data_IF_188082633951
#
_entry.id   IF_188082633951
#
_cell.length_a   1.000
_cell.length_b   1.000
_cell.length_c   1.000
_cell.angle_alpha   90.00
_cell.angle_beta   90.00
_cell.angle_gamma   90.00
#
_symmetry.space_group_name_H-M   'P 1'
#
loop_
_entity.id
_entity.type
_entity.pdbx_description
1 polymer ?
#
# COMPACT_ATOMS: atom_id res chain seq x y z
N UNK A 1 58.38 -47.33 24.33
CA UNK A 1 56.98 -46.00 25.18
C UNK A 1 56.12 -46.08 23.83
N UNK A 2 55.42 -46.37 24.25
CA UNK A 2 54.19 -47.24 22.91
C UNK A 2 53.33 -46.42 22.05
N UNK A 3 53.82 -46.51 21.62
CA UNK A 3 52.77 -46.40 19.80
C UNK A 3 51.12 -46.15 20.05
N UNK A 4 50.42 -47.33 20.93
CA UNK A 4 49.21 -47.42 21.52
C UNK A 4 48.62 -46.52 22.08
N UNK A 5 49.61 -45.50 22.54
CA UNK A 5 48.83 -44.32 23.56
C UNK A 5 48.65 -42.82 22.76
N UNK A 6 49.17 -42.97 21.52
CA UNK A 6 48.97 -41.57 20.13
C UNK A 6 48.00 -41.75 19.30
N UNK A 7 47.69 -42.96 18.91
CA UNK A 7 46.52 -43.22 18.43
C UNK A 7 45.06 -43.04 19.23
N UNK A 8 44.97 -43.22 20.43
CA UNK A 8 43.56 -43.13 21.65
C UNK A 8 43.39 -41.44 21.59
N UNK A 9 44.89 -40.63 21.41
CA UNK A 9 44.45 -39.04 21.43
C UNK A 9 43.79 -38.36 20.50
N UNK A 10 44.20 -39.03 19.47
CA UNK A 10 44.09 -38.66 17.96
C UNK A 10 42.25 -38.74 18.14
N UNK A 11 41.90 -39.99 18.10
CA UNK A 11 40.49 -40.76 18.71
C UNK A 11 39.52 -39.64 18.85
N UNK A 12 40.04 -38.98 20.13
CA UNK A 12 39.51 -38.84 21.10
C UNK A 12 38.74 -36.94 20.77
N UNK A 13 39.95 -36.16 19.90
CA UNK A 13 39.93 -35.16 19.42
C UNK A 13 38.78 -35.13 18.25
N UNK A 14 38.85 -36.11 17.29
CA UNK A 14 37.64 -35.81 16.09
C UNK A 14 36.43 -35.96 16.86
N UNK A 15 35.98 -36.18 18.02
CA UNK A 15 34.52 -36.82 18.54
C UNK A 15 33.71 -35.35 18.48
N UNK A 16 34.05 -34.48 18.58
CA UNK A 16 32.91 -33.08 19.10
C UNK A 16 33.20 -31.99 18.11
N UNK A 17 32.74 -32.37 16.78
CA UNK A 17 32.61 -31.21 15.68
C UNK A 17 30.91 -31.44 16.06
N UNK A 18 30.43 -30.60 16.58
CA UNK A 18 29.25 -30.22 16.46
C UNK A 18 28.58 -30.74 14.78
N UNK A 19 27.94 -31.08 14.46
CA UNK A 19 27.33 -31.12 13.13
C UNK A 19 26.35 -29.84 13.01
N UNK A 20 27.00 -28.93 12.34
CA UNK A 20 26.26 -27.34 12.55
C UNK A 20 25.22 -28.19 11.57
N UNK A 21 24.44 -27.86 11.38
CA UNK A 21 22.74 -28.05 11.07
C UNK A 21 22.39 -26.73 10.59
N UNK A 22 23.47 -26.74 8.92
CA UNK A 22 23.01 -25.53 8.80
C UNK A 22 21.60 -25.13 8.30
N UNK A 23 20.79 -24.79 9.08
CA UNK A 23 19.05 -24.72 8.41
C UNK A 23 19.17 -23.90 7.04
N UNK A 24 18.59 -24.25 5.91
CA UNK A 24 18.43 -23.43 4.55
C UNK A 24 17.46 -22.28 5.28
N UNK A 25 18.57 -20.79 5.03
CA UNK A 25 17.85 -19.86 5.33
C UNK A 25 16.77 -19.30 4.04
N UNK A 26 15.82 -19.07 4.09
CA UNK A 26 15.02 -18.60 3.08
C UNK A 26 15.13 -17.26 2.67
N UNK A 27 16.00 -16.91 1.68
CA UNK A 27 16.17 -15.02 1.23
C UNK A 27 15.20 -15.05 0.81
N UNK A 28 14.29 -13.85 1.14
CA UNK A 28 13.58 -13.15 -0.33
C UNK A 28 14.21 -12.06 -1.07
N UNK A 29 13.91 -12.16 -2.60
CA UNK A 29 14.83 -11.52 -3.69
C UNK A 29 13.89 -10.72 -4.18
N UNK A 30 14.02 -9.36 -3.78
CA UNK A 30 13.06 -8.57 -5.22
C UNK A 30 13.56 -9.03 -6.38
N UNK A 31 12.39 -9.13 -7.10
CA UNK A 31 12.23 -9.24 -8.66
C UNK A 31 12.21 -8.21 -9.43
N UNK A 32 11.19 -7.15 -8.48
CA UNK A 32 11.16 -5.55 -9.24
C UNK A 32 10.64 -4.79 -8.25
N UNK A 33 10.20 -3.48 -8.95
CA UNK A 33 9.43 -2.53 -8.32
C UNK A 33 9.28 -1.46 -9.14
N UNK A 34 8.13 -0.48 -8.88
CA UNK A 34 7.34 0.42 -9.59
C UNK A 34 6.66 1.35 -8.98
N UNK A 35 6.65 2.64 -9.41
CA UNK A 35 6.26 3.64 -8.57
C UNK A 35 4.62 4.15 -9.77
N UNK A 36 3.88 4.36 -9.46
CA UNK A 36 2.33 4.49 -9.61
C UNK A 36 1.84 5.57 -8.99
N UNK A 37 1.08 6.40 -10.23
CA UNK A 37 -0.22 7.29 -9.25
C UNK A 37 -1.69 7.34 -10.12
N UNK A 38 -2.10 7.55 -9.31
CA UNK A 38 -3.55 7.58 -9.55
C UNK A 38 -4.12 9.34 -8.80
N UNK A 39 -5.32 9.40 -9.82
CA UNK A 39 -5.71 10.75 -9.17
C UNK A 39 -7.49 10.46 -9.46
N UNK A 40 -8.19 10.82 -8.67
CA UNK A 40 -9.48 10.40 -8.53
C UNK A 40 -10.29 12.02 -8.00
N UNK A 41 -11.42 11.66 -8.76
CA UNK A 41 -12.55 13.22 -8.55
C UNK A 41 -13.44 12.46 -8.56
N UNK A 42 -14.51 12.85 -7.25
CA UNK A 42 -15.74 12.85 -7.09
C UNK A 42 -16.54 14.61 -6.61
N UNK A 43 -17.53 14.02 -6.77
CA UNK A 43 -18.75 15.71 -6.26
C UNK A 43 -19.62 15.03 -5.55
N UNK A 44 -19.72 15.58 -4.55
CA UNK A 44 -20.60 15.53 -3.34
C UNK A 44 -21.51 16.43 -3.21
N UNK A 45 -22.88 16.01 -3.50
CA UNK A 45 -24.06 17.27 -3.35
C UNK A 45 -23.61 17.66 -1.79
N UNK A 46 -23.92 18.86 -1.54
CA UNK A 46 -24.59 19.17 -0.23
C UNK A 46 -26.07 19.07 0.18
N UNK A 47 -26.54 18.24 0.63
CA UNK A 47 -28.04 18.49 1.19
C UNK A 47 -28.57 19.73 1.47
N UNK A 48 -29.80 20.01 0.47
CA UNK A 48 -30.08 21.79 0.56
C UNK A 48 -31.11 21.89 1.84
N UNK A 49 -31.12 20.90 2.40
CA UNK A 49 -31.73 20.94 3.79
C UNK A 49 -30.91 21.71 5.07
N UNK A 50 -29.55 21.61 4.65
CA UNK A 50 -28.66 22.96 5.55
C UNK A 50 -28.41 23.53 5.09
N UNK A 51 -27.83 24.71 5.49
CA UNK A 51 -27.38 25.89 4.77
C UNK A 51 -25.92 25.76 4.40
N UNK A 52 -25.75 26.84 3.18
CA UNK A 52 -24.43 26.35 2.48
C UNK A 52 -23.14 26.20 3.11
N UNK A 53 -22.53 25.48 2.68
CA UNK A 53 -20.60 26.16 3.09
C UNK A 53 -20.35 27.09 2.95
N UNK A 54 -19.85 27.39 3.88
CA UNK A 54 -19.23 28.96 4.39
C UNK A 54 -17.67 28.90 3.50
N UNK A 55 -17.58 27.48 4.64
CA UNK A 55 -15.79 27.48 4.41
C UNK A 55 -15.86 25.95 5.32
N UNK A 56 -14.39 25.35 4.32
CA UNK A 56 -13.83 24.26 4.66
C UNK A 56 -13.11 24.33 5.70
N UNK A 57 -12.77 23.20 6.75
CA UNK A 57 -12.28 23.87 7.91
C UNK A 57 -11.27 22.79 7.76
N UNK A 58 -11.10 21.36 7.64
CA UNK A 58 -10.16 20.40 7.11
C UNK A 58 -10.87 19.27 6.13
N UNK A 59 -10.03 18.77 5.85
CA UNK A 59 -10.28 17.77 4.64
C UNK A 59 -9.63 16.64 5.34
N UNK A 60 -9.36 15.08 5.39
CA UNK A 60 -8.28 14.43 5.75
C UNK A 60 -8.89 13.19 4.55
N UNK A 61 -8.07 12.44 4.16
CA UNK A 61 -8.43 11.59 3.23
C UNK A 61 -7.38 9.70 3.89
N UNK A 62 -7.93 8.58 3.93
CA UNK A 62 -7.32 7.38 4.44
C UNK A 62 -7.69 6.68 3.63
N UNK A 63 -6.87 5.25 2.87
CA UNK A 63 -6.77 4.23 2.42
C UNK A 63 -7.74 2.98 3.44
N UNK A 64 -8.99 2.85 2.53
CA UNK A 64 -9.47 2.22 3.02
C UNK A 64 -9.92 0.79 2.20
N UNK A 65 -9.29 -1.08 2.77
CA UNK A 65 -9.76 -1.85 2.47
C UNK A 65 -8.75 -2.03 0.77
N UNK A 66 -7.64 -1.83 1.14
CA UNK A 66 -6.12 -1.89 0.09
C UNK A 66 -5.96 -3.33 -0.70
N UNK A 67 -6.32 -3.43 -1.66
CA UNK A 67 -6.30 -5.49 -2.03
C UNK A 67 -5.16 -4.77 -3.39
N UNK A 68 -4.07 -6.04 -3.28
CA UNK A 68 -3.26 -6.10 -4.26
C UNK A 68 -3.66 -7.66 -5.43
N UNK A 69 -3.88 -7.31 -6.05
CA UNK A 69 -3.75 -8.83 -7.18
C UNK A 69 -2.62 -9.35 -8.31
N UNK A 70 -2.11 -9.90 -7.91
CA UNK A 70 -0.76 -10.16 -8.81
C UNK A 70 -0.98 -11.10 -10.70
N UNK A 71 -0.84 -10.56 -11.38
CA UNK A 71 -0.74 -11.10 -12.75
C UNK A 71 0.53 -11.38 -13.15
N UNK A 72 0.76 -11.91 -14.54
CA UNK A 72 1.79 -11.81 -15.14
C UNK A 72 2.32 -10.68 -15.59
N UNK A 73 3.49 -10.28 -15.39
CA UNK A 73 4.31 -8.97 -15.36
C UNK A 73 3.24 -8.08 -15.09
N UNK A 74 2.22 -7.68 -13.93
CA UNK A 74 1.46 -6.46 -13.64
C UNK A 74 1.04 -6.99 -12.11
N UNK A 75 1.00 -5.66 -11.47
CA UNK A 75 0.07 -6.13 -10.53
C UNK A 75 -0.97 -5.05 -10.04
N UNK A 76 -2.38 -5.13 -10.28
CA UNK A 76 -3.14 -4.32 -9.89
C UNK A 76 -3.60 -4.00 -7.80
N UNK A 77 -3.30 -2.68 -7.75
CA UNK A 77 -4.05 -2.38 -6.49
C UNK A 77 -5.21 -1.56 -6.74
N UNK A 78 -6.37 -2.17 -6.15
CA UNK A 78 -7.42 -1.83 -5.74
C UNK A 78 -7.65 -0.85 -4.93
N UNK A 79 -8.69 -0.23 -4.30
CA UNK A 79 -8.97 0.60 -2.60
C UNK A 79 -10.22 1.47 -3.36
N UNK A 80 -10.65 1.69 -1.89
CA UNK A 80 -11.10 3.37 -1.44
C UNK A 80 -10.86 4.14 -0.54
N UNK A 81 -10.44 5.33 -1.49
CA UNK A 81 -10.09 6.45 -0.24
C UNK A 81 -11.39 7.21 0.39
N UNK A 82 -11.32 7.35 1.52
CA UNK A 82 -12.04 7.98 2.48
C UNK A 82 -11.92 8.91 2.39
N UNK A 83 -12.59 10.25 2.43
CA UNK A 83 -12.45 11.46 2.50
C UNK A 83 -13.31 12.20 3.50
N UNK A 84 -13.12 12.35 4.96
CA UNK A 84 -13.75 13.11 5.46
C UNK A 84 -13.38 14.29 5.65
N UNK A 85 -14.71 15.09 5.45
CA UNK A 85 -14.69 16.62 5.24
C UNK A 85 -15.50 17.59 6.19
N UNK A 86 -14.76 18.36 7.01
CA UNK A 86 -15.31 18.91 8.17
C UNK A 86 -15.26 20.67 7.57
N UNK A 87 -16.43 21.09 7.52
CA UNK A 87 -16.39 22.69 6.95
C UNK A 87 -17.93 23.59 8.03
N UNK A 88 -17.62 24.57 8.10
CA UNK A 88 -18.39 25.67 8.52
C UNK A 88 -19.14 26.25 7.46
N UNK A 89 -20.95 26.05 7.67
CA UNK A 89 -22.13 26.39 7.40
C UNK A 89 -22.38 27.61 7.32
N UNK A 90 -23.34 28.30 6.81
CA UNK A 90 -23.44 29.94 6.88
C UNK A 90 -24.61 30.05 7.56
N UNK A 91 -25.32 29.24 8.89
CA UNK A 91 -26.42 29.35 9.50
C UNK A 91 -24.80 29.13 10.84
N UNK A 92 -23.93 29.17 10.40
CA UNK A 92 -22.51 29.13 11.85
C UNK A 92 -22.38 27.96 12.60
N UNK A 93 -22.87 26.50 12.23
CA UNK A 93 -22.74 25.47 12.78
C UNK A 93 -21.13 24.72 12.11
N UNK A 94 -20.98 23.65 12.55
CA UNK A 94 -20.03 23.20 12.20
C UNK A 94 -20.39 21.86 11.95
N UNK A 95 -19.95 21.20 10.61
CA UNK A 95 -20.97 20.03 10.29
C UNK A 95 -19.68 18.75 9.75
N UNK A 96 -20.02 17.90 9.23
CA UNK A 96 -19.10 16.69 8.81
C UNK A 96 -19.98 15.96 7.83
N UNK A 97 -18.90 15.75 6.47
CA UNK A 97 -19.41 14.70 5.96
C UNK A 97 -18.32 13.76 5.06
N UNK A 98 -18.99 12.94 4.85
CA UNK A 98 -17.32 11.78 4.41
C UNK A 98 -18.17 11.48 2.88
N UNK A 99 -17.26 11.27 2.15
CA UNK A 99 -17.37 10.67 0.69
C UNK A 99 -16.38 9.31 0.45
N UNK A 100 -16.69 8.50 -0.08
CA UNK A 100 -15.87 7.18 -0.48
C UNK A 100 -15.55 7.59 -2.11
N UNK A 101 -13.89 7.03 -2.28
CA UNK A 101 -13.83 7.49 -3.81
C UNK A 101 -13.04 6.35 -4.78
N UNK A 102 -13.77 4.96 -5.16
CA UNK A 102 -12.78 3.97 -5.31
C UNK A 102 -11.99 4.04 -6.20
N UNK A 103 -10.56 3.27 -5.84
CA UNK A 103 -9.34 4.15 -7.13
C UNK A 103 -8.82 2.41 -7.49
N UNK A 104 -8.28 2.12 -9.23
CA UNK A 104 -7.69 1.33 -9.45
C UNK A 104 -6.10 1.99 -10.19
N UNK A 105 -5.21 1.02 -9.41
CA UNK A 105 -3.85 1.37 -10.24
C UNK A 105 -3.21 0.09 -10.70
N UNK A 106 -2.65 0.15 -11.82
CA UNK A 106 -2.21 -0.93 -12.08
C UNK A 106 -0.30 -0.35 -12.74
N UNK A 107 0.65 -1.29 -11.85
CA UNK A 107 2.09 -1.37 -12.26
C UNK A 107 2.26 -2.67 -13.17
N UNK A 108 3.06 -2.34 -13.66
CA UNK A 108 3.75 -2.96 -14.91
C UNK A 108 5.43 -3.30 -14.10
N UNK A 109 5.53 -5.03 -13.50
CA UNK A 109 6.54 -5.08 -12.80
C UNK A 109 7.39 -6.59 -13.63
N UNK A 110 8.00 -6.48 -14.78
CA UNK A 110 8.87 -7.81 -14.98
C UNK A 110 9.09 -8.58 -14.45
N UNK A 111 8.96 -10.37 -14.71
CA UNK A 111 9.12 -10.92 -13.46
C UNK A 111 7.58 -11.40 -12.59
N UNK A 112 7.42 -10.35 -12.71
CA UNK A 112 6.22 -10.78 -11.34
C UNK A 112 4.99 -11.98 -11.78
N UNK A 113 4.81 -13.03 -10.94
CA UNK A 113 3.83 -13.44 -11.71
C UNK A 113 2.95 -13.79 -10.00
N UNK A 114 1.77 -14.60 -10.31
CA UNK A 114 0.65 -15.24 -9.18
C UNK A 114 1.87 -16.11 -8.53
N UNK A 115 1.13 -15.73 -7.29
CA UNK A 115 1.94 -16.66 -5.95
C UNK A 115 3.45 -15.91 -5.54
N UNK A 116 3.77 -14.79 -5.93
CA UNK A 116 4.41 -13.94 -5.03
C UNK A 116 3.84 -13.09 -4.19
N UNK A 117 5.04 -12.95 -3.29
CA UNK A 117 4.50 -11.83 -2.51
C UNK A 117 4.65 -10.34 -3.44
N UNK A 118 3.88 -9.55 -2.72
CA UNK A 118 3.78 -7.65 -3.04
C UNK A 118 3.51 -7.05 -1.81
N UNK A 119 4.34 -6.32 -1.84
CA UNK A 119 3.98 -4.94 -0.83
C UNK A 119 3.77 -3.91 -1.25
N UNK A 120 3.00 -2.96 -1.02
CA UNK A 120 2.67 -1.83 -1.42
C UNK A 120 2.58 -0.67 -0.46
N UNK A 121 3.04 0.74 -0.31
CA UNK A 121 2.76 1.63 0.67
C UNK A 121 2.52 2.46 -0.54
N UNK A 122 1.51 3.40 0.15
CA UNK A 122 1.57 4.86 -0.34
C UNK A 122 2.92 5.78 0.18
N UNK A 123 2.94 6.13 -0.87
CA UNK A 123 4.35 6.97 -0.76
C UNK A 123 4.10 8.54 -0.41
N UNK A 124 3.18 8.69 -1.29
CA UNK A 124 2.39 10.51 -1.23
C UNK A 124 0.39 10.29 -1.57
N UNK A 125 -0.13 10.70 -0.54
CA UNK A 125 -1.43 11.04 -1.06
C UNK A 125 -1.86 12.41 -0.72
N UNK A 126 -2.01 13.64 -1.40
CA UNK A 126 -3.05 14.88 -1.52
C UNK A 126 -4.18 14.80 -1.91
N UNK A 127 -4.70 15.71 -1.69
CA UNK A 127 -5.91 15.98 -1.58
C UNK A 127 -6.55 17.44 -1.97
N UNK A 128 -7.87 17.93 -2.89
CA UNK A 128 -8.20 19.12 -2.66
C UNK A 128 -9.23 18.74 -2.53
N UNK A 129 -9.83 19.78 -1.88
CA UNK A 129 -11.78 19.66 -1.91
C UNK A 129 -12.32 21.57 -2.68
N UNK A 130 -12.65 21.81 -2.82
CA UNK A 130 -12.93 22.38 -3.85
C UNK A 130 -14.87 23.03 -3.46
N UNK A 131 -15.52 24.14 -3.12
CA UNK A 131 -16.89 24.37 -3.19
C UNK A 131 -17.29 24.52 -4.71
N UNK A 132 -18.15 24.25 -5.34
CA UNK A 132 -18.56 24.59 -6.25
C UNK A 132 -19.98 24.82 -6.54
N UNK A 133 -20.49 26.14 -6.25
CA UNK A 133 -21.92 26.04 -6.67
C UNK A 133 -22.48 26.13 -8.33
N UNK A 134 -23.77 25.23 -8.24
CA UNK A 134 -24.22 24.61 -9.46
C UNK A 134 -25.37 25.22 -9.24
N UNK A 135 -26.16 25.78 -10.49
CA UNK A 135 -27.59 25.92 -10.52
C UNK A 135 -28.31 25.45 -11.26
N UNK A 136 -29.36 24.45 -11.12
CA UNK A 136 -29.93 23.46 -12.23
C UNK A 136 -31.50 24.01 -11.61
N UNK A 137 -32.25 23.90 -12.90
CA UNK A 137 -33.37 24.16 -13.30
C UNK A 137 -34.02 25.30 -12.45
N UNK A 138 -33.27 26.35 -12.09
CA UNK A 138 -33.97 27.45 -10.93
C UNK A 138 -33.29 27.66 -9.69
N UNK A 139 -32.74 26.34 -8.96
CA UNK A 139 -32.50 26.12 -8.23
C UNK A 139 -31.00 25.76 -8.37
N UNK A 140 -30.02 27.03 -6.92
CA UNK A 140 -28.63 26.94 -7.03
C UNK A 140 -28.77 25.90 -5.77
N UNK A 141 -27.74 25.06 -5.98
CA UNK A 141 -26.75 24.15 -5.03
C UNK A 141 -25.33 24.10 -5.08
N UNK A 142 -25.04 23.76 -3.55
CA UNK A 142 -23.48 23.97 -3.66
C UNK A 142 -22.82 22.22 -3.76
N UNK A 143 -21.37 21.62 -4.30
CA UNK A 143 -20.95 20.20 -4.43
C UNK A 143 -19.67 20.74 -4.13
N UNK A 144 -19.36 19.94 -3.65
CA UNK A 144 -17.94 19.51 -2.80
C UNK A 144 -17.42 18.80 -3.86
N UNK A 145 -16.38 19.49 -4.49
CA UNK A 145 -15.37 19.26 -5.62
C UNK A 145 -13.97 18.53 -5.24
N UNK A 146 -14.26 17.11 -4.90
CA UNK A 146 -12.79 16.53 -3.92
C UNK A 146 -12.24 15.72 -5.33
N UNK A 147 -10.62 15.97 -5.02
CA UNK A 147 -9.51 15.61 -5.69
C UNK A 147 -8.59 14.85 -5.28
N UNK A 148 -8.13 13.70 -5.32
CA UNK A 148 -7.26 12.68 -4.12
C UNK A 148 -6.62 12.64 -5.57
N UNK A 149 -4.61 12.94 -4.82
CA UNK A 149 -3.96 11.92 -5.81
C UNK A 149 -2.95 11.27 -4.96
N UNK A 150 -2.75 10.28 -5.41
CA UNK A 150 -2.08 8.93 -4.53
C UNK A 150 -0.74 8.47 -5.15
N UNK A 151 0.37 8.46 -4.73
CA UNK A 151 1.33 7.71 -4.99
C UNK A 151 1.80 6.92 -4.40
N UNK A 152 2.03 5.22 -5.33
CA UNK A 152 2.15 3.93 -4.65
C UNK A 152 3.48 3.63 -4.91
N UNK A 153 4.59 3.38 -4.09
CA UNK A 153 5.22 1.76 -4.44
C UNK A 153 5.10 0.66 -4.22
N UNK A 154 5.22 -0.15 -5.60
CA UNK A 154 4.62 -1.54 -5.37
C UNK A 154 6.18 -2.52 -5.67
N UNK A 155 6.36 -3.57 -4.32
CA UNK A 155 7.56 -4.13 -4.30
C UNK A 155 6.86 -5.61 -4.56
N UNK A 156 7.45 -6.46 -5.93
CA UNK A 156 7.27 -7.79 -5.74
C UNK A 156 8.59 -8.76 -5.35
N UNK A 157 8.58 -9.72 -4.38
CA UNK A 157 9.42 -10.88 -3.69
C UNK A 157 9.01 -12.21 -4.20
N UNK A 158 10.46 -12.80 -3.97
CA UNK A 158 9.80 -14.27 -4.43
C UNK A 158 10.86 -14.83 -3.15
N UNK A 159 10.42 -16.09 -3.11
CA UNK A 159 12.21 -16.76 -2.60
C UNK A 159 12.75 -17.40 -3.38
N UNK A 160 14.20 -17.10 -2.86
CA UNK A 160 15.29 -17.43 -3.50
C UNK A 160 15.24 -18.68 -3.31
N UNK A 161 15.63 -19.78 -4.00
CA UNK A 161 15.64 -21.61 -4.14
C UNK A 161 17.28 -21.42 -3.24
N UNK A 162 17.32 -21.84 -2.60
CA UNK A 162 18.88 -22.39 -1.72
C UNK A 162 19.98 -22.69 -2.80
N UNK A 163 20.80 -21.79 -3.35
CA UNK A 163 21.37 -21.92 -3.97
C UNK A 163 22.74 -23.01 -3.51
N UNK A 164 22.90 -24.71 -3.13
CA UNK A 164 23.49 -25.31 -2.86
C UNK A 164 24.51 -25.34 -3.88
N UNK A 165 25.43 -24.40 -3.25
CA UNK A 165 27.03 -24.31 -3.70
C UNK A 165 27.84 -26.22 -3.33
N UNK A 166 27.67 -26.59 -4.44
CA UNK A 166 28.54 -27.88 -3.87
C UNK A 166 30.26 -27.01 -4.10
N UNK A 167 30.60 -27.63 -2.61
CA UNK A 167 32.40 -27.15 -2.55
C UNK A 167 32.62 -28.67 -3.44
#
# INVERSE_FOLDING_TARGET
MNDVNRQRVIKTLFREIPETRCEPVKVMKLIGEAEVQTVERAAHAVPVCGSLVKKIITAQVEIVGPVDTVFEDKVVKEGVFQVDIVYASCDGLVRHTSLEIPFMVSAHIKGVRAGMHVQSEATHIDQNTTIVRTSRCGATYQVLDVIVTATFLIRATAFAAPSLRRL
#
